data_IF_750977063757
#
_entry.id   IF_750977063757
#
_cell.length_a   1.000
_cell.length_b   1.000
_cell.length_c   1.000
_cell.angle_alpha   90.00
_cell.angle_beta   90.00
_cell.angle_gamma   90.00
#
_symmetry.space_group_name_H-M   'P 1'
#
loop_
_entity.id
_entity.type
_entity.pdbx_description
1 polymer ?
#
# COMPACT_ATOMS: atom_id res chain seq x y z
N UNK A 1 -24.17 -9.23 0.32
CA UNK A 1 -22.94 -8.97 0.70
C UNK A 1 -22.23 -8.89 1.56
N UNK A 2 -22.13 -9.24 2.39
CA UNK A 2 -21.07 -9.34 3.98
C UNK A 2 -20.02 -9.33 3.76
N UNK A 3 -19.07 -8.61 4.81
CA UNK A 3 -17.68 -8.40 4.51
C UNK A 3 -17.35 -9.56 5.08
N UNK A 4 -16.02 -10.43 4.79
CA UNK A 4 -15.41 -11.14 4.95
C UNK A 4 -14.49 -11.38 6.44
N UNK A 5 -14.91 -11.97 7.69
CA UNK A 5 -14.44 -11.91 8.95
C UNK A 5 -12.97 -12.45 8.66
N UNK A 6 -12.60 -11.13 9.27
CA UNK A 6 -10.77 -11.39 9.27
C UNK A 6 -11.18 -11.26 10.55
N UNK A 7 -10.70 -12.59 10.54
CA UNK A 7 -10.39 -13.98 11.83
C UNK A 7 -9.64 -12.87 12.92
N UNK A 8 -9.89 -12.69 14.00
CA UNK A 8 -9.45 -11.88 15.23
C UNK A 8 -8.97 -12.76 16.05
N UNK A 9 -9.18 -13.92 16.22
CA UNK A 9 -8.52 -15.23 16.64
C UNK A 9 -6.66 -15.40 16.37
N UNK A 10 -6.71 -15.17 15.05
CA UNK A 10 -5.38 -15.64 14.20
C UNK A 10 -4.32 -14.53 15.20
N UNK A 11 -5.01 -13.15 15.58
CA UNK A 11 -3.60 -12.37 16.33
C UNK A 11 -4.05 -12.33 17.78
N UNK A 12 -4.33 -13.23 18.23
CA UNK A 12 -4.40 -13.36 19.17
C UNK A 12 -3.87 -14.92 19.56
N UNK A 13 -3.35 -15.85 18.71
CA UNK A 13 -2.96 -17.26 18.96
C UNK A 13 -1.49 -17.14 19.01
N UNK A 14 -0.63 -15.86 18.35
CA UNK A 14 0.30 -15.61 18.26
C UNK A 14 0.87 -15.37 19.60
N UNK A 15 -0.11 -14.89 20.11
CA UNK A 15 0.97 -14.27 21.46
C UNK A 15 0.15 -14.95 23.05
N UNK A 16 -0.18 -16.01 22.93
CA UNK A 16 -0.27 -17.11 24.00
C UNK A 16 0.69 -18.66 24.02
N UNK A 17 1.98 -18.41 22.79
CA UNK A 17 2.73 -20.07 23.15
C UNK A 17 3.79 -19.33 23.04
N UNK A 18 4.36 -18.32 23.33
CA UNK A 18 5.66 -17.64 24.03
C UNK A 18 5.91 -17.01 25.23
N UNK A 19 6.00 -18.23 26.46
CA UNK A 19 6.67 -17.21 27.68
C UNK A 19 8.06 -16.74 27.61
N UNK A 20 7.60 -15.74 27.56
CA UNK A 20 9.00 -14.63 27.55
C UNK A 20 10.22 -15.48 28.32
N UNK A 21 10.85 -15.29 27.53
CA UNK A 21 12.07 -16.10 28.75
C UNK A 21 12.84 -14.92 29.49
N UNK A 22 12.13 -13.64 29.51
CA UNK A 22 12.87 -12.38 30.03
C UNK A 22 12.41 -12.51 31.26
N UNK A 23 12.78 -13.41 32.21
CA UNK A 23 12.86 -13.65 33.69
C UNK A 23 14.76 -13.62 33.94
N UNK A 24 14.86 -12.71 32.75
CA UNK A 24 16.97 -12.50 33.28
C UNK A 24 16.49 -11.23 33.86
N UNK A 25 15.95 -11.07 35.35
CA UNK A 25 15.95 -10.01 36.37
C UNK A 25 17.76 -10.07 35.76
N UNK A 26 17.85 -8.35 35.76
CA UNK A 26 19.28 -8.00 35.54
C UNK A 26 19.61 -7.71 37.28
N UNK A 27 21.26 -8.96 37.63
CA UNK A 27 22.06 -9.23 38.10
C UNK A 27 21.70 -8.55 39.63
N UNK A 28 21.02 -9.04 40.27
CA UNK A 28 21.54 -9.02 41.57
C UNK A 28 21.43 -7.47 42.56
N UNK A 29 20.19 -6.91 43.26
CA UNK A 29 20.35 -6.00 43.89
C UNK A 29 19.03 -6.24 44.86
N UNK A 30 19.61 -7.29 45.50
CA UNK A 30 18.61 -7.58 46.67
C UNK A 30 19.93 -6.82 47.53
N UNK A 31 19.88 -5.94 48.74
CA UNK A 31 20.48 -5.25 49.70
C UNK A 31 19.72 -6.29 50.54
N UNK A 32 20.46 -7.53 50.24
CA UNK A 32 21.40 -8.37 51.08
C UNK A 32 22.11 -7.93 52.38
N UNK A 33 21.03 -7.22 53.19
CA UNK A 33 21.43 -7.15 54.34
C UNK A 33 21.65 -8.22 55.30
N UNK A 34 22.78 -8.59 55.06
CA UNK A 34 23.42 -10.05 55.61
C UNK A 34 23.49 -10.32 56.52
N UNK A 35 22.00 -10.93 57.07
CA UNK A 35 21.50 -11.41 57.83
C UNK A 35 21.71 -12.11 59.13
N UNK A 36 23.04 -12.94 58.68
CA UNK A 36 23.77 -13.81 59.75
C UNK A 36 24.67 -12.92 60.44
N UNK A 37 25.09 -11.95 59.60
CA UNK A 37 26.18 -10.75 59.82
C UNK A 37 25.61 -10.15 61.59
N UNK A 38 24.51 -9.39 61.06
CA UNK A 38 23.77 -9.04 62.08
C UNK A 38 23.20 -9.04 62.54
N UNK A 39 22.95 -10.43 62.94
CA UNK A 39 22.22 -11.31 64.35
C UNK A 39 22.70 -10.96 65.51
N UNK A 40 24.14 -11.12 65.56
CA UNK A 40 24.93 -10.93 66.78
C UNK A 40 25.00 -9.46 67.57
N UNK A 41 25.21 -8.55 66.64
CA UNK A 41 25.09 -7.01 66.71
C UNK A 41 23.67 -6.69 67.27
N UNK A 42 22.45 -7.34 66.42
CA UNK A 42 21.01 -7.00 67.15
C UNK A 42 20.78 -7.40 68.42
N UNK A 43 21.24 -8.71 68.70
CA UNK A 43 21.12 -9.58 69.82
C UNK A 43 22.12 -8.83 71.09
N UNK A 44 23.20 -8.05 70.61
CA UNK A 44 24.32 -7.33 71.92
C UNK A 44 23.35 -6.21 72.24
N UNK A 45 22.94 -5.73 71.27
CA UNK A 45 22.14 -4.17 71.25
C UNK A 45 20.84 -4.47 72.22
N UNK A 46 19.94 -5.32 72.31
CA UNK A 46 18.75 -5.95 72.84
C UNK A 46 19.19 -6.08 74.27
N UNK A 47 20.30 -6.64 74.99
CA UNK A 47 20.75 -6.88 75.85
C UNK A 47 21.11 -5.35 76.25
N UNK A 48 21.62 -4.47 75.72
CA UNK A 48 22.05 -3.36 76.38
C UNK A 48 20.90 -2.35 76.20
N UNK A 49 19.44 -2.03 75.43
CA UNK A 49 18.16 -1.79 75.62
C UNK A 49 17.94 -1.84 77.04
N UNK A 50 17.54 -3.61 77.43
CA UNK A 50 16.74 -3.67 78.67
C UNK A 50 17.72 -3.68 80.16
N UNK A 51 18.86 -3.25 80.00
CA UNK A 51 19.55 -2.89 81.14
C UNK A 51 20.03 -1.88 81.20
N UNK A 52 19.98 -0.99 80.15
CA UNK A 52 19.51 1.01 80.35
C UNK A 52 18.44 1.07 80.75
N UNK A 53 17.25 0.42 80.51
CA UNK A 53 15.67 0.62 80.97
C UNK A 53 15.68 0.28 82.09
N UNK A 54 16.23 -0.47 82.68
CA UNK A 54 16.25 -1.12 84.07
C UNK A 54 17.26 0.16 84.93
N UNK A 55 18.27 0.03 84.61
CA UNK A 55 19.03 1.42 85.07
C UNK A 55 18.04 2.76 85.33
N UNK A 56 17.66 3.18 84.49
CA UNK A 56 16.57 4.67 84.03
C UNK A 56 15.54 4.19 84.76
N UNK A 57 14.82 3.74 84.91
CA UNK A 57 13.93 2.89 85.93
C UNK A 57 14.06 2.92 87.47
N UNK A 58 15.40 2.65 87.65
CA UNK A 58 15.91 3.05 89.09
C UNK A 58 16.32 4.26 89.45
N UNK A 59 16.45 5.26 88.49
CA UNK A 59 16.79 6.10 88.90
C UNK A 59 16.09 7.05 88.76
N UNK A 60 14.55 6.89 87.74
CA UNK A 60 13.01 7.38 88.14
C UNK A 60 12.63 7.10 89.37
N UNK A 61 12.57 5.78 89.79
CA UNK A 61 12.25 6.00 91.19
C UNK A 61 12.62 6.36 92.28
N UNK A 62 14.29 6.77 91.72
CA UNK A 62 14.88 7.80 93.12
C UNK A 62 14.55 9.22 92.87
N UNK A 63 14.41 9.75 91.64
CA UNK A 63 14.32 11.09 91.27
C UNK A 63 13.01 11.53 91.72
N UNK A 64 11.96 10.66 91.44
CA UNK A 64 10.42 11.22 91.04
C UNK A 64 9.41 10.16 91.92
N UNK A 65 10.22 9.17 92.60
CA UNK A 65 9.56 8.02 93.10
C UNK A 65 8.00 7.13 92.61
N UNK A 66 8.48 7.48 91.23
CA UNK A 66 7.54 6.73 90.49
C UNK A 66 8.23 5.35 90.08
N UNK A 67 7.72 4.11 90.57
CA UNK A 67 7.99 2.63 90.26
C UNK A 67 7.22 2.18 88.83
N UNK A 68 9.17 1.69 87.60
CA UNK A 68 8.49 0.97 86.49
C UNK A 68 8.94 -0.19 86.51
N UNK A 69 8.40 -1.33 86.39
CA UNK A 69 8.54 -2.65 86.14
C UNK A 69 9.26 -3.07 84.91
N UNK A 70 10.36 -3.75 84.95
CA UNK A 70 11.06 -3.71 83.36
C UNK A 70 11.20 -5.40 83.44
N UNK A 71 10.25 -6.23 82.22
CA UNK A 71 9.96 -7.46 82.31
C UNK A 71 10.23 -8.02 80.66
N UNK A 72 10.90 -9.04 80.65
CA UNK A 72 11.92 -9.86 79.35
C UNK A 72 9.82 -10.12 78.62
N UNK A 73 8.96 -10.13 78.43
CA UNK A 73 7.64 -9.89 77.75
C UNK A 73 7.60 -9.18 77.17
N UNK A 74 8.51 -7.95 77.29
CA UNK A 74 8.28 -6.21 76.49
C UNK A 74 8.87 -6.74 75.24
N UNK A 75 9.57 -7.93 75.16
CA UNK A 75 10.31 -7.59 74.20
C UNK A 75 9.55 -8.51 72.84
N UNK A 76 8.86 -9.07 72.90
CA UNK A 76 7.96 -9.70 71.53
C UNK A 76 7.32 -9.17 70.36
N UNK A 77 7.54 -8.00 70.33
CA UNK A 77 7.32 -7.07 69.18
C UNK A 77 8.05 -6.65 67.85
N UNK A 78 8.65 -8.44 67.08
CA UNK A 78 9.30 -8.02 66.49
C UNK A 78 8.83 -8.97 65.22
N UNK A 79 7.69 -8.89 65.11
CA UNK A 79 6.69 -8.61 64.15
C UNK A 79 6.32 -7.44 63.09
N UNK A 80 6.87 -6.22 64.36
CA UNK A 80 6.90 -4.81 63.16
C UNK A 80 7.87 -4.62 61.78
N UNK A 81 9.06 -5.48 61.84
CA UNK A 81 9.74 -5.74 61.06
C UNK A 81 9.46 -6.04 59.87
N UNK A 82 8.31 -7.00 60.14
CA UNK A 82 8.02 -7.78 59.19
C UNK A 82 6.78 -7.41 58.41
N UNK A 83 6.20 -6.62 58.55
CA UNK A 83 5.06 -5.54 58.65
C UNK A 83 5.84 -4.27 57.62
N UNK A 84 6.10 -3.71 58.05
CA UNK A 84 7.06 -2.48 57.59
C UNK A 84 7.81 -2.50 56.17
N UNK A 85 8.78 -4.07 56.45
CA UNK A 85 9.44 -4.28 55.12
C UNK A 85 8.21 -4.68 53.77
N UNK A 86 7.09 -5.17 54.33
CA UNK A 86 6.19 -5.44 53.04
C UNK A 86 5.47 -4.07 52.51
N UNK A 87 5.70 -3.36 53.83
CA UNK A 87 5.00 -1.90 53.17
C UNK A 87 5.32 -1.25 52.58
N UNK A 88 6.99 -0.96 52.74
CA UNK A 88 8.03 -0.45 52.20
C UNK A 88 8.38 -0.67 50.74
N UNK A 89 8.63 -2.34 50.35
CA UNK A 89 8.83 -3.70 49.79
C UNK A 89 7.56 -3.31 48.78
N UNK A 90 6.12 -3.37 49.38
CA UNK A 90 5.15 -3.44 48.27
C UNK A 90 5.44 -1.93 47.54
N UNK A 91 5.46 -0.73 48.40
CA UNK A 91 5.42 0.41 47.28
C UNK A 91 6.23 0.81 46.46
N UNK A 92 7.76 0.21 46.79
CA UNK A 92 8.80 0.15 46.19
C UNK A 92 8.21 -0.32 44.57
N UNK A 93 7.86 -1.28 45.01
CA UNK A 93 7.72 -2.76 43.34
C UNK A 93 6.38 -2.26 43.05
N UNK A 94 5.49 -1.37 43.23
CA UNK A 94 4.32 -0.56 42.47
C UNK A 94 5.24 0.22 41.21
N UNK A 95 6.09 1.45 41.89
CA UNK A 95 6.44 2.03 41.81
C UNK A 95 7.63 1.84 40.19
N UNK A 96 8.53 0.74 40.75
CA UNK A 96 9.00 -0.12 39.50
C UNK A 96 8.73 -0.90 38.75
N UNK A 97 7.20 -1.77 39.15
CA UNK A 97 6.49 -2.12 37.91
C UNK A 97 5.62 -0.38 37.07
N UNK A 98 5.58 0.21 37.44
CA UNK A 98 4.82 1.93 36.64
C UNK A 98 6.29 2.27 36.03
N UNK A 99 7.33 2.26 36.60
CA UNK A 99 8.72 2.86 35.98
C UNK A 99 9.08 1.53 34.44
N UNK A 100 8.46 0.47 34.95
CA UNK A 100 9.25 -0.59 33.62
C UNK A 100 7.76 -0.39 32.75
N UNK A 101 7.04 0.02 32.93
CA UNK A 101 5.69 0.60 31.68
C UNK A 101 5.72 1.28 30.94
N UNK A 102 6.71 2.75 32.05
CA UNK A 102 6.73 3.55 30.70
C UNK A 102 8.14 3.48 29.74
N UNK A 103 9.12 2.45 30.68
CA UNK A 103 9.86 2.49 29.85
C UNK A 103 9.91 1.42 28.57
N UNK A 104 8.95 0.44 28.87
CA UNK A 104 8.48 -0.62 27.59
C UNK A 104 7.56 0.33 26.45
N UNK A 105 6.87 1.14 26.93
CA UNK A 105 5.88 2.31 26.22
C UNK A 105 7.03 3.16 25.46
N UNK A 106 7.85 3.07 25.85
CA UNK A 106 9.03 4.10 25.39
C UNK A 106 9.57 3.08 24.09
N UNK A 107 10.29 2.42 24.46
CA UNK A 107 10.74 1.29 23.37
C UNK A 107 9.59 0.86 22.49
N UNK A 108 8.47 0.70 22.51
CA UNK A 108 7.28 0.30 21.48
C UNK A 108 6.98 2.21 20.83
N UNK A 109 7.14 3.22 21.20
CA UNK A 109 7.11 4.61 20.36
C UNK A 109 8.58 4.37 19.31
N UNK A 110 9.92 4.19 19.70
CA UNK A 110 10.80 4.11 18.89
C UNK A 110 10.82 3.05 18.11
N UNK A 111 10.08 1.54 18.42
CA UNK A 111 10.07 0.77 17.78
C UNK A 111 8.83 1.04 16.35
N UNK A 112 7.94 1.57 16.68
CA UNK A 112 6.79 1.93 15.99
C UNK A 112 7.45 3.00 15.12
N UNK A 113 7.96 3.91 15.21
CA UNK A 113 8.65 5.67 14.53
C UNK A 113 9.22 4.72 13.89
N UNK A 114 10.36 3.71 13.75
CA UNK A 114 11.74 3.32 12.81
C UNK A 114 10.37 2.60 11.46
N UNK A 115 9.49 1.63 12.22
CA UNK A 115 8.09 1.58 11.36
C UNK A 115 7.37 1.79 10.40
N UNK A 116 6.97 3.46 10.78
CA UNK A 116 6.32 4.50 10.03
C UNK A 116 7.07 5.20 9.15
N UNK A 117 8.92 5.27 9.51
CA UNK A 117 10.30 5.50 8.41
C UNK A 117 9.59 4.89 6.82
N UNK A 118 9.83 3.10 7.32
CA UNK A 118 10.39 2.44 6.30
C UNK A 118 8.71 2.43 5.36
N UNK A 119 7.38 2.77 6.32
CA UNK A 119 6.39 2.94 5.61
C UNK A 119 6.73 3.73 4.36
N UNK A 120 6.66 5.64 4.98
CA UNK A 120 6.99 6.29 4.19
C UNK A 120 7.89 5.81 3.11
N UNK A 121 8.64 5.58 3.18
CA UNK A 121 9.63 5.18 2.45
C UNK A 121 9.12 4.03 1.11
N UNK A 122 8.43 3.22 1.40
CA UNK A 122 7.92 2.13 0.42
C UNK A 122 6.47 3.03 0.13
N UNK A 123 5.89 3.76 0.68
CA UNK A 123 4.79 4.70 -0.23
C UNK A 123 5.38 5.18 -0.73
N UNK A 124 6.46 6.14 -0.77
CA UNK A 124 7.25 7.00 -1.84
C UNK A 124 7.81 6.02 -3.34
N UNK A 125 8.27 5.36 -2.81
CA UNK A 125 8.63 4.21 -3.80
C UNK A 125 7.39 3.73 -4.61
N UNK A 126 6.24 3.30 -3.86
CA UNK A 126 5.00 3.19 -5.05
C UNK A 126 4.63 4.31 -5.67
N UNK A 127 4.42 5.16 -4.96
CA UNK A 127 4.63 6.22 -5.87
C UNK A 127 4.70 6.49 -7.11
N UNK A 128 5.96 6.23 -6.77
CA UNK A 128 7.18 6.40 -8.31
C UNK A 128 6.56 5.74 -8.81
N UNK A 129 6.52 4.19 -8.45
CA UNK A 129 6.12 2.76 -9.68
C UNK A 129 4.98 3.34 -10.10
N UNK A 130 3.95 3.71 -9.55
CA UNK A 130 2.58 4.63 -10.51
C UNK A 130 2.39 5.29 -11.44
N UNK A 131 3.68 6.51 -10.65
CA UNK A 131 3.48 7.25 -11.81
C UNK A 131 4.29 6.58 -13.45
N UNK A 132 5.25 5.75 -12.84
CA UNK A 132 5.84 5.16 -14.17
C UNK A 132 4.89 4.33 -15.05
N UNK A 133 4.36 3.62 -14.36
CA UNK A 133 3.10 2.74 -15.32
C UNK A 133 2.14 3.83 -16.01
N UNK A 134 1.95 5.20 -15.27
CA UNK A 134 0.57 6.18 -15.98
C UNK A 134 1.32 6.74 -17.45
N UNK A 135 2.76 6.95 -17.14
CA UNK A 135 3.83 7.53 -18.27
C UNK A 135 3.70 6.32 -19.32
N UNK A 136 3.76 5.41 -19.22
CA UNK A 136 3.71 4.54 -19.72
C UNK A 136 2.60 3.68 -20.87
N UNK A 137 1.34 4.01 -20.19
CA UNK A 137 -0.25 3.90 -20.72
C UNK A 137 -0.73 5.29 -21.60
N UNK A 138 -0.10 6.42 -21.25
CA UNK A 138 -0.44 7.62 -22.26
C UNK A 138 0.33 7.21 -23.41
N UNK A 139 1.51 6.82 -23.55
CA UNK A 139 2.52 6.14 -24.60
C UNK A 139 1.74 5.13 -25.68
N UNK A 140 1.14 4.08 -25.16
CA UNK A 140 0.27 2.93 -25.65
C UNK A 140 -1.27 3.76 -25.96
N UNK A 141 -1.71 4.72 -25.59
CA UNK A 141 -3.23 5.42 -26.07
C UNK A 141 -2.79 5.87 -28.13
N UNK A 142 -1.63 6.30 -27.58
CA UNK A 142 -0.83 6.84 -28.79
C UNK A 142 -0.63 6.20 -30.21
N UNK A 143 -0.59 4.78 -29.74
CA UNK A 143 -0.61 4.02 -30.75
C UNK A 143 -2.14 3.95 -31.26
N UNK A 144 -3.01 3.25 -30.46
CA UNK A 144 -4.49 3.64 -30.57
C UNK A 144 -4.81 4.95 -31.62
N UNK A 145 -4.66 5.64 -31.36
CA UNK A 145 -4.56 6.94 -32.35
C UNK A 145 -4.07 6.60 -33.70
N UNK A 146 -3.03 6.33 -34.07
CA UNK A 146 -2.18 6.22 -35.07
C UNK A 146 -2.74 4.89 -35.98
N UNK A 147 -3.36 3.92 -35.48
CA UNK A 147 -4.73 3.05 -35.86
C UNK A 147 -6.07 3.07 -36.64
N UNK A 148 -6.45 3.93 -35.91
CA UNK A 148 -7.71 4.99 -36.39
C UNK A 148 -7.69 5.65 -37.58
N UNK A 149 -6.36 6.09 -37.82
CA UNK A 149 -5.96 6.70 -38.67
C UNK A 149 -5.54 5.74 -40.23
N UNK A 150 -4.91 4.74 -40.10
CA UNK A 150 -4.80 3.72 -40.85
C UNK A 150 -6.16 3.21 -41.41
N UNK A 151 -6.89 2.76 -40.46
CA UNK A 151 -8.23 2.32 -40.44
C UNK A 151 -9.21 3.70 -41.60
N UNK A 152 -9.25 4.65 -41.20
CA UNK A 152 -9.57 5.46 -42.11
C UNK A 152 -9.18 5.73 -43.46
N UNK A 153 -7.84 5.63 -43.85
CA UNK A 153 -7.44 5.61 -45.04
C UNK A 153 -7.16 4.40 -45.51
N UNK A 154 -7.77 3.29 -44.93
CA UNK A 154 -8.09 1.89 -45.47
C UNK A 154 -9.87 2.08 -46.06
N UNK A 155 -10.47 2.61 -45.40
CA UNK A 155 -11.72 2.74 -45.72
C UNK A 155 -11.86 3.86 -47.10
N UNK A 156 -11.60 4.77 -46.99
CA UNK A 156 -11.05 5.84 -47.97
C UNK A 156 -10.90 5.27 -49.00
N UNK A 157 -9.86 4.21 -49.01
CA UNK A 157 -9.73 3.64 -50.55
C UNK A 157 -10.36 2.63 -51.06
N UNK A 158 -10.88 1.94 -50.26
CA UNK A 158 -11.90 0.85 -50.53
C UNK A 158 -13.41 1.67 -50.80
N UNK A 159 -13.70 2.89 -50.86
CA UNK A 159 -14.80 3.43 -51.03
C UNK A 159 -14.38 3.89 -52.72
N UNK A 160 -13.64 4.55 -53.00
CA UNK A 160 -12.58 4.51 -54.05
C UNK A 160 -12.71 3.47 -54.84
N UNK A 161 -12.58 2.19 -54.79
CA UNK A 161 -12.32 0.92 -55.33
C UNK A 161 -14.18 0.94 -55.64
N UNK A 162 -14.88 1.18 -54.72
CA UNK A 162 -16.36 0.76 -54.68
C UNK A 162 -17.45 1.77 -55.68
N UNK A 163 -16.40 2.72 -55.96
CA UNK A 163 -17.25 4.18 -56.86
C UNK A 163 -16.80 3.46 -58.07
N UNK A 164 -15.50 2.92 -58.26
CA UNK A 164 -15.05 2.39 -59.98
C UNK A 164 -15.28 1.35 -60.34
N UNK A 165 -15.85 0.53 -59.34
CA UNK A 165 -16.17 -1.14 -59.70
C UNK A 165 -17.80 -0.86 -60.51
N UNK A 166 -18.92 -0.79 -60.56
CA UNK A 166 -20.03 -0.85 -60.83
C UNK A 166 -19.78 0.28 -62.23
N UNK A 167 -19.26 1.38 -62.29
CA UNK A 167 -18.73 1.98 -63.19
C UNK A 167 -18.11 0.91 -64.51
N UNK A 168 -17.28 0.39 -64.35
CA UNK A 168 -16.34 -0.60 -64.59
C UNK A 168 -17.01 -1.75 -65.35
N UNK A 169 -18.07 -2.32 -64.73
CA UNK A 169 -18.71 -3.69 -64.48
C UNK A 169 -20.22 -2.86 -65.28
N UNK A 170 -20.67 -2.29 -65.58
CA UNK A 170 -21.66 -1.42 -66.47
C UNK A 170 -21.16 -1.22 -68.45
N UNK A 171 -20.11 -0.72 -67.82
CA UNK A 171 -19.21 -0.92 -69.54
C UNK A 171 -19.05 -2.28 -70.19
N UNK A 172 -18.31 -2.95 -68.96
CA UNK A 172 -17.98 -3.59 -70.05
C UNK A 172 -19.21 -5.10 -70.20
N UNK A 173 -20.47 -5.38 -69.20
CA UNK A 173 -21.77 -5.79 -69.23
C UNK A 173 -21.77 -5.54 -70.86
N UNK A 174 -22.10 -4.17 -71.38
CA UNK A 174 -22.80 -3.25 -72.50
C UNK A 174 -22.04 -4.40 -73.43
N UNK A 175 -20.96 -4.62 -73.36
CA UNK A 175 -19.82 -5.10 -74.33
C UNK A 175 -20.13 -6.95 -74.46
N UNK A 176 -20.06 -7.44 -73.55
CA UNK A 176 -20.72 -8.61 -73.62
C UNK A 176 -21.40 -9.59 -74.00
N UNK A 177 -22.91 -8.59 -75.03
CA UNK A 177 -23.47 -8.54 -75.79
C UNK A 177 -23.41 -9.25 -76.84
N UNK A 178 -22.92 -9.46 -77.55
CA UNK A 178 -22.31 -9.68 -79.08
C UNK A 178 -21.98 -11.57 -79.16
N UNK A 179 -22.50 -12.02 -79.61
CA UNK A 179 -22.29 -14.03 -80.01
C UNK A 179 -21.47 -14.07 -81.18
N UNK A 180 -20.22 -14.91 -80.87
CA UNK A 180 -18.99 -14.71 -81.32
C UNK A 180 -18.70 -16.06 -82.73
N UNK A 181 -20.68 -16.28 -82.89
CA UNK A 181 -20.50 -17.62 -83.38
C UNK A 181 -21.05 -17.02 -85.87
N UNK A 182 -21.15 -16.27 -85.53
CA UNK A 182 -21.87 -15.82 -87.14
C UNK A 182 -20.67 -15.27 -88.05
N UNK A 183 -19.44 -15.80 -88.24
CA UNK A 183 -17.99 -15.13 -88.53
C UNK A 183 -17.57 -16.02 -89.33
N UNK A 184 -17.88 -16.89 -91.01
CA UNK A 184 -17.44 -17.97 -91.71
C UNK A 184 -17.85 -18.18 -92.74
N UNK A 185 -18.50 -17.28 -93.42
CA UNK A 185 -18.90 -17.22 -94.80
C UNK A 185 -18.83 -16.40 -95.82
N UNK A 186 -17.44 -15.52 -95.64
CA UNK A 186 -17.79 -14.09 -96.17
C UNK A 186 -16.41 -14.55 -97.70
N UNK A 187 -16.35 -15.62 -98.17
CA UNK A 187 -15.28 -15.81 -98.50
C UNK A 187 -15.65 -15.92 -100.25
N UNK A 188 -16.83 -16.37 -100.04
CA UNK A 188 -17.63 -16.52 -101.96
C UNK A 188 -18.40 -15.43 -102.80
N UNK A 189 -18.38 -14.07 -102.38
CA UNK A 189 -18.54 -13.39 -103.49
C UNK A 189 -17.33 -12.86 -104.52
N UNK A 190 -17.74 -13.12 -105.94
CA UNK A 190 -17.11 -12.46 -107.34
C UNK A 190 -17.49 -11.10 -107.74
N UNK A 191 -18.51 -10.59 -107.28
CA UNK A 191 -19.00 -9.08 -107.49
C UNK A 191 -19.87 -8.76 -106.61
N UNK A 192 -19.42 -8.07 -105.63
CA UNK A 192 -19.93 -7.68 -104.64
C UNK A 192 -21.27 -6.61 -104.86
N UNK A 193 -22.45 -7.14 -104.45
CA UNK A 193 -23.37 -5.62 -104.65
C UNK A 193 -23.06 -4.14 -103.96
N UNK A 194 -23.62 -3.66 -104.13
CA UNK A 194 -23.60 -2.40 -103.75
C UNK A 194 -23.46 -1.96 -101.93
N UNK A 195 -24.14 -2.60 -101.71
CA UNK A 195 -24.43 -2.66 -100.06
C UNK A 195 -23.56 -3.35 -98.95
N UNK A 196 -22.63 -4.50 -99.98
CA UNK A 196 -21.83 -5.34 -99.55
C UNK A 196 -20.54 -4.71 -99.73
N UNK A 197 -20.37 -3.91 -100.61
CA UNK A 197 -19.09 -3.04 -101.08
C UNK A 197 -19.01 -2.42 -99.76
N UNK A 198 -19.83 -1.05 -99.48
CA UNK A 198 -19.80 -0.60 -98.74
C UNK A 198 -19.36 -0.83 -97.08
N UNK A 199 -19.58 -2.03 -96.68
CA UNK A 199 -19.40 -2.66 -95.42
C UNK A 199 -18.07 -3.27 -95.61
N UNK A 200 -17.72 -4.15 -97.32
CA UNK A 200 -16.34 -4.20 -97.17
C UNK A 200 -15.24 -2.50 -97.20
N UNK A 201 -16.10 -1.46 -97.40
CA UNK A 201 -14.96 -0.32 -97.79
C UNK A 201 -14.96 -0.07 -95.97
N UNK A 202 -15.91 -0.15 -95.21
CA UNK A 202 -15.71 0.33 -93.90
C UNK A 202 -15.09 -0.41 -93.24
N UNK A 203 -14.81 -1.97 -93.28
CA UNK A 203 -13.59 -2.81 -93.06
C UNK A 203 -12.88 -2.67 -93.34
N UNK A 204 -12.07 -2.58 -94.40
CA UNK A 204 -11.13 -2.08 -95.48
C UNK A 204 -10.43 -0.58 -94.34
N UNK A 205 -11.24 0.25 -94.30
CA UNK A 205 -10.33 1.75 -93.50
C UNK A 205 -10.08 1.05 -91.92
N UNK A 206 -10.70 -0.19 -91.68
CA UNK A 206 -10.52 -0.55 -90.15
C UNK A 206 -8.97 -1.38 -90.35
N UNK A 207 -9.22 -2.18 -91.29
CA UNK A 207 -7.64 -2.87 -92.05
C UNK A 207 -7.51 -3.09 -93.06
N UNK A 208 -6.68 -2.92 -93.59
CA UNK A 208 -6.46 -2.63 -95.50
C UNK A 208 -6.18 -4.50 -96.08
N UNK A 209 -6.73 -5.02 -96.36
CA UNK A 209 -6.62 -6.56 -97.35
C UNK A 209 -7.49 -7.65 -97.10
N UNK A 210 -8.32 -7.68 -98.20
CA UNK A 210 -9.43 -8.73 -98.37
C UNK A 210 -8.73 -9.83 -98.81
N UNK A 211 -7.88 -10.09 -99.34
CA UNK A 211 -7.40 -11.45 -100.24
C UNK A 211 -6.58 -12.27 -99.51
N UNK A 212 -6.13 -12.17 -97.98
CA UNK A 212 -5.09 -13.21 -97.04
C UNK A 212 -5.86 -13.87 -96.52
N UNK A 213 -5.30 -15.59 -96.41
CA UNK A 213 -6.09 -16.72 -95.55
C UNK A 213 -6.22 -16.56 -93.95
N UNK A 214 -5.53 -15.38 -93.61
CA UNK A 214 -5.08 -14.79 -92.28
C UNK A 214 -6.33 -14.18 -92.06
N UNK A 215 -7.13 -13.42 -92.94
CA UNK A 215 -7.73 -12.23 -92.56
C UNK A 215 -8.73 -12.17 -91.56
N UNK A 216 -9.85 -13.40 -91.41
CA UNK A 216 -10.24 -13.95 -90.11
C UNK A 216 -9.34 -13.87 -89.09
N UNK A 217 -8.48 -14.53 -88.87
CA UNK A 217 -7.47 -14.52 -87.47
C UNK A 217 -7.06 -13.17 -87.05
N UNK A 218 -7.11 -12.60 -88.18
CA UNK A 218 -6.98 -11.22 -88.12
C UNK A 218 -7.69 -9.93 -88.15
N UNK A 219 -8.75 -10.22 -87.85
CA UNK A 219 -9.96 -9.96 -87.21
C UNK A 219 -10.42 -9.82 -85.89
N UNK A 220 -10.34 -11.63 -86.01
CA UNK A 220 -11.05 -11.98 -84.23
C UNK A 220 -9.52 -11.41 -83.15
N UNK A 221 -8.15 -11.38 -84.09
CA UNK A 221 -6.80 -10.69 -83.20
C UNK A 221 -6.73 -9.14 -83.40
N UNK A 222 -7.62 -8.73 -83.69
CA UNK A 222 -7.47 -6.82 -84.23
C UNK A 222 -7.27 -6.29 -82.71
N UNK A 223 -6.14 -5.68 -82.72
CA UNK A 223 -6.42 -4.63 -81.39
C UNK A 223 -7.55 -4.01 -81.34
N UNK A 224 -8.27 -4.12 -80.94
CA UNK A 224 -9.67 -3.00 -80.58
C UNK A 224 -9.06 -1.74 -79.29
N UNK A 225 -8.04 -2.37 -78.42
CA UNK A 225 -8.00 -1.31 -77.40
C UNK A 225 -7.10 0.10 -78.16
N UNK A 226 -6.63 -0.07 -79.42
CA UNK A 226 -5.70 0.78 -80.08
C UNK A 226 -6.09 1.80 -81.66
N UNK A 227 -7.15 1.99 -81.59
CA UNK A 227 -8.12 2.63 -82.59
C UNK A 227 -8.03 3.63 -82.66
N UNK A 228 -7.34 4.71 -83.63
CA UNK A 228 -7.14 5.95 -83.53
C UNK A 228 -8.30 7.07 -83.78
N UNK A 229 -8.84 7.63 -83.40
CA UNK A 229 -9.66 9.26 -83.32
C UNK A 229 -10.04 9.37 -84.74
N UNK A 230 -9.15 9.13 -86.36
CA UNK A 230 -9.33 9.39 -87.45
C UNK A 230 -10.04 8.24 -87.90
N UNK A 231 -9.95 6.55 -87.40
CA UNK A 231 -10.44 5.88 -87.77
C UNK A 231 -11.87 5.60 -86.95
N UNK A 232 -11.93 5.59 -85.86
CA UNK A 232 -13.18 6.17 -85.12
C UNK A 232 -14.34 6.94 -85.88
N UNK A 233 -13.47 8.28 -85.81
CA UNK A 233 -14.90 9.12 -86.77
C UNK A 233 -15.46 8.75 -88.15
N UNK A 234 -14.58 8.29 -89.14
CA UNK A 234 -14.62 7.77 -90.14
C UNK A 234 -15.52 6.34 -90.06
N UNK A 235 -15.50 5.66 -89.23
CA UNK A 235 -16.53 4.31 -89.26
C UNK A 235 -17.61 4.80 -88.91
N UNK A 236 -17.79 5.51 -87.58
CA UNK A 236 -19.01 6.18 -87.53
C UNK A 236 -19.65 6.77 -88.49
N UNK A 237 -19.30 7.52 -89.07
CA UNK A 237 -19.51 8.36 -90.64
C UNK A 237 -20.80 7.79 -91.04
N UNK A 238 -19.78 5.85 -91.55
CA UNK A 238 -20.79 4.57 -91.59
C UNK A 238 -21.98 4.19 -91.33
N UNK A 239 -21.84 4.34 -90.01
CA UNK A 239 -22.69 3.91 -89.43
C UNK A 239 -24.09 4.56 -89.12
N UNK A 240 -23.61 6.65 -89.47
CA UNK A 240 -24.94 7.16 -88.98
C UNK A 240 -25.87 7.10 -90.58
N UNK A 241 -25.44 6.55 -91.38
CA UNK A 241 -25.94 5.97 -92.63
C UNK A 241 -27.20 5.73 -92.53
N UNK A 242 -28.64 5.76 -92.77
CA UNK A 242 -29.78 4.69 -92.52
C UNK A 242 -29.76 3.57 -93.50
N UNK A 243 -28.69 3.28 -94.83
CA UNK A 243 -28.26 2.09 -95.62
C UNK A 243 -27.80 1.52 -94.96
N UNK A 244 -27.13 1.80 -94.08
CA UNK A 244 -25.99 0.44 -93.08
C UNK A 244 -26.51 0.70 -91.54
N UNK A 245 -27.42 -0.31 -91.93
CA UNK A 245 -28.18 -1.63 -90.90
C UNK A 245 -28.01 -2.62 -91.24
N UNK A 246 -27.42 -3.02 -90.08
CA UNK A 246 -27.67 -4.84 -90.28
C UNK A 246 -28.95 -5.58 -90.26
N UNK A 247 -29.99 -5.05 -90.26
CA UNK A 247 -31.41 -5.50 -90.38
C UNK A 247 -31.46 -5.33 -92.01
N UNK A 248 -30.81 -4.40 -92.82
CA UNK A 248 -31.33 -3.93 -93.88
C UNK A 248 -29.96 -4.56 -95.32
N UNK A 249 -29.01 -4.87 -94.14
CA UNK A 249 -27.85 -5.55 -94.88
C UNK A 249 -28.00 -6.91 -94.84
N UNK A 250 -28.55 -7.14 -94.14
CA UNK A 250 -29.10 -8.69 -94.00
C UNK A 250 -29.99 -9.66 -94.70
N UNK A 251 -30.66 -8.24 -95.56
CA UNK A 251 -31.77 -8.75 -96.16
C UNK A 251 -30.60 -9.41 -97.30
N UNK A 252 -29.49 -9.00 -97.93
CA UNK A 252 -28.61 -9.08 -99.02
C UNK A 252 -27.51 -10.20 -98.79
N UNK A 253 -27.01 -9.82 -97.65
CA UNK A 253 -26.24 -11.01 -97.44
C UNK A 253 -25.91 -11.40 -95.69
N UNK A 254 -25.84 -12.13 -95.23
CA UNK A 254 -25.95 -12.58 -93.74
C UNK A 254 -24.64 -12.94 -93.19
N UNK A 255 -23.94 -12.69 -94.04
CA UNK A 255 -21.83 -12.47 -93.61
C UNK A 255 -21.52 -11.22 -93.53
N UNK A 256 -22.18 -10.30 -94.48
CA UNK A 256 -22.12 -9.00 -94.67
C UNK A 256 -23.42 -8.35 -93.84
N UNK A 257 -23.72 -8.94 -92.77
CA UNK A 257 -24.62 -8.53 -91.75
C UNK A 257 -23.77 -8.53 -90.82
N UNK A 258 -23.25 -9.69 -90.47
CA UNK A 258 -22.29 -9.59 -89.35
C UNK A 258 -20.67 -9.16 -89.47
N UNK A 259 -20.39 -8.49 -91.09
CA UNK A 259 -19.33 -7.55 -90.83
C UNK A 259 -20.47 -6.11 -90.63
N UNK A 260 -20.91 -5.54 -91.11
CA UNK A 260 -21.61 -4.44 -90.79
C UNK A 260 -21.64 -4.28 -88.92
N UNK A 261 -22.56 -5.52 -88.20
CA UNK A 261 -22.59 -5.50 -87.04
C UNK A 261 -21.07 -5.76 -86.12
N UNK A 262 -19.88 -6.40 -86.77
CA UNK A 262 -18.87 -5.99 -86.28
C UNK A 262 -18.03 -4.84 -86.55
N UNK A 263 -18.62 -3.98 -87.55
CA UNK A 263 -17.80 -2.33 -87.89
C UNK A 263 -18.42 -1.45 -86.54
N UNK A 264 -19.81 -1.78 -86.38
CA UNK A 264 -20.99 -0.73 -85.31
C UNK A 264 -20.32 -1.29 -83.94
N UNK A 265 -19.72 -2.53 -83.95
CA UNK A 265 -19.27 -3.18 -82.79
C UNK A 265 -17.64 -2.44 -82.10
N UNK A 266 -17.19 -2.42 -83.54
CA UNK A 266 -15.93 -2.25 -83.27
C UNK A 266 -15.84 -0.04 -82.89
N UNK A 267 -16.66 0.08 -83.84
CA UNK A 267 -17.63 2.20 -83.08
C UNK A 267 -17.52 2.15 -81.73
N UNK A 268 -18.79 1.46 -81.33
CA UNK A 268 -18.85 1.37 -79.78
C UNK A 268 -17.97 0.78 -78.71
N UNK A 269 -16.85 -0.14 -79.58
CA UNK A 269 -16.10 -0.57 -78.79
C UNK A 269 -15.01 0.61 -77.93
N UNK A 270 -14.75 1.36 -79.26
CA UNK A 270 -13.72 2.57 -79.27
C UNK A 270 -14.18 3.62 -79.04
N UNK A 271 -15.28 3.84 -78.80
CA UNK A 271 -16.21 5.08 -77.67
C UNK A 271 -16.31 4.13 -76.39
N UNK A 272 -16.59 3.19 -75.87
CA UNK A 272 -16.98 2.72 -74.54
C UNK A 272 -15.15 2.80 -74.20
N UNK A 273 -13.97 2.00 -74.87
CA UNK A 273 -13.38 1.86 -74.29
C UNK A 273 -12.08 3.28 -73.59
N UNK A 274 -12.55 4.40 -74.83
CA UNK A 274 -12.49 5.97 -74.20
C UNK A 274 -12.73 6.29 -72.50
N UNK A 275 -13.91 5.75 -72.35
CA UNK A 275 -14.42 5.68 -70.78
C UNK A 275 -13.87 4.71 -70.03
N UNK A 276 -13.50 3.27 -70.51
CA UNK A 276 -13.41 1.94 -69.50
C UNK A 276 -12.14 2.52 -69.16
N UNK A 277 -10.77 2.95 -70.10
CA UNK A 277 -9.44 2.71 -70.28
C UNK A 277 -9.24 3.83 -68.15
N UNK A 278 -9.72 4.84 -68.82
CA UNK A 278 -9.17 5.68 -67.23
C UNK A 278 -9.80 5.29 -66.39
N UNK A 279 -10.88 4.70 -66.30
CA UNK A 279 -11.67 3.43 -65.30
C UNK A 279 -11.08 2.39 -65.04
N UNK A 280 -10.67 1.94 -65.69
CA UNK A 280 -9.43 0.60 -65.72
C UNK A 280 -7.99 0.70 -64.83
N UNK A 281 -7.77 1.96 -65.54
CA UNK A 281 -6.41 2.41 -64.41
C UNK A 281 -6.62 2.87 -63.16
N UNK A 282 -7.51 3.78 -63.09
CA UNK A 282 -8.46 3.85 -61.99
C UNK A 282 -8.28 3.51 -60.57
N UNK A 283 -9.12 2.12 -61.01
CA UNK A 283 -9.55 0.57 -60.20
C UNK A 283 -7.75 -0.13 -60.05
N UNK A 284 -7.15 -0.13 -61.02
CA UNK A 284 -6.01 -0.83 -60.74
C UNK A 284 -4.73 0.13 -59.84
N UNK A 285 -5.27 1.22 -60.04
CA UNK A 285 -4.41 2.27 -59.18
C UNK A 285 -5.20 2.23 -57.66
N UNK A 286 -6.47 2.32 -57.61
CA UNK A 286 -7.14 1.85 -56.19
C UNK A 286 -6.87 0.84 -55.40
N UNK A 287 -6.92 -0.36 -56.25
CA UNK A 287 -6.38 -1.59 -55.76
C UNK A 287 -5.04 -1.67 -55.06
N UNK A 288 -4.16 -1.24 -56.04
CA UNK A 288 -2.63 -1.22 -55.39
C UNK A 288 -2.49 -0.85 -54.51
N UNK A 289 -3.05 0.85 -53.90
CA UNK A 289 -3.11 1.51 -52.89
C UNK A 289 -3.93 0.64 -51.89
N UNK A 290 -5.01 0.24 -52.25
CA UNK A 290 -6.04 -0.65 -51.19
C UNK A 290 -5.03 -1.41 -50.43
N UNK A 291 -4.58 -2.10 -51.21
CA UNK A 291 -3.70 -3.53 -50.45
C UNK A 291 -2.16 -3.40 -49.87
N UNK A 292 -1.42 -1.67 -50.17
CA UNK A 292 -0.81 -1.32 -49.55
C UNK A 292 -1.57 -0.71 -47.67
N UNK A 293 -2.69 -0.04 -48.19
CA UNK A 293 -3.02 0.26 -46.91
C UNK A 293 -3.48 -0.82 -46.05
N UNK A 294 -4.15 -1.89 -46.57
CA UNK A 294 -4.73 -2.81 -45.83
C UNK A 294 -3.93 -3.73 -45.30
N UNK A 295 -2.19 -4.16 -46.00
CA UNK A 295 -1.19 -4.69 -45.39
C UNK A 295 -0.70 -3.74 -43.87
N UNK A 296 -0.86 -2.63 -44.37
CA UNK A 296 -0.30 -1.28 -43.12
C UNK A 296 -0.97 -1.65 -42.03
N UNK A 297 -2.50 -2.04 -41.90
CA UNK A 297 -3.36 -1.63 -41.36
C UNK A 297 -3.29 -2.91 -40.60
N UNK A 298 -2.76 -3.79 -41.33
CA UNK A 298 -2.50 -5.28 -40.62
C UNK A 298 -1.80 -5.20 -39.56
N UNK A 299 -0.40 -4.99 -40.01
CA UNK A 299 0.71 -4.71 -39.26
C UNK A 299 0.99 -3.75 -38.04
N UNK A 300 -0.41 -2.72 -38.64
CA UNK A 300 -1.06 -1.73 -37.13
C UNK A 300 -1.49 -2.58 -36.01
N UNK A 301 -2.77 -3.23 -36.30
CA UNK A 301 -3.38 -3.84 -36.12
C UNK A 301 -2.74 -5.00 -35.39
N UNK A 302 -1.54 -5.69 -35.46
CA UNK A 302 -0.90 -6.98 -34.89
C UNK A 302 0.12 -5.76 -33.91
N UNK A 303 0.27 -5.02 -33.99
CA UNK A 303 0.92 -4.41 -33.15
C UNK A 303 -0.03 -3.45 -31.81
N UNK A 304 -1.17 -2.79 -32.52
CA UNK A 304 -2.05 -2.61 -31.44
C UNK A 304 -2.33 -3.98 -30.41
N UNK A 305 -2.70 -5.17 -30.87
CA UNK A 305 -2.84 -5.98 -30.32
C UNK A 305 -1.48 -6.68 -29.48
N UNK A 306 -0.59 -6.44 -29.33
CA UNK A 306 0.66 -6.91 -28.42
C UNK A 306 0.52 -5.27 -27.20
N UNK A 307 0.62 -4.32 -27.99
CA UNK A 307 0.35 -3.30 -26.70
C UNK A 307 -1.09 -3.21 -26.02
N UNK A 308 -2.04 -3.42 -26.69
CA UNK A 308 -3.17 -3.52 -25.79
C UNK A 308 -2.76 -4.69 -24.65
N UNK A 309 -2.28 -5.92 -24.99
CA UNK A 309 -2.15 -7.23 -23.91
C UNK A 309 -1.23 -6.52 -23.24
N UNK A 310 -0.08 -5.62 -23.33
CA UNK A 310 0.91 -4.72 -22.67
C UNK A 310 0.09 -3.65 -21.88
N UNK A 311 -0.72 -2.98 -22.18
CA UNK A 311 -1.60 -2.06 -21.37
C UNK A 311 -2.30 -3.06 -20.03
N UNK A 312 -2.92 -4.02 -20.82
CA UNK A 312 -3.80 -5.27 -20.11
C UNK A 312 -2.97 -4.89 -19.02
N UNK A 313 -2.08 -5.80 -18.68
CA UNK A 313 -0.84 -6.34 -17.90
C UNK A 313 -0.84 -5.12 -16.91
N UNK A 314 -0.18 -4.11 -17.61
CA UNK A 314 0.35 -2.98 -16.83
C UNK A 314 -0.69 -1.93 -15.92
N UNK A 315 -2.12 -2.12 -17.03
CA UNK A 315 -2.73 -1.90 -15.54
C UNK A 315 -3.48 -2.58 -14.76
N UNK A 316 -3.41 -4.05 -14.38
CA UNK A 316 -3.74 -4.79 -13.62
C UNK A 316 -2.53 -4.48 -12.40
N UNK A 317 -1.20 -4.38 -12.74
CA UNK A 317 -0.02 -4.02 -11.96
C UNK A 317 -0.56 -2.43 -11.33
N UNK A 318 -0.85 -1.52 -12.16
CA UNK A 318 -0.66 -0.29 -11.65
C UNK A 318 -1.92 -0.57 -10.38
N UNK A 319 -3.02 -1.00 -10.82
CA UNK A 319 -4.12 -0.84 -9.59
C UNK A 319 -3.68 -1.67 -8.25
N UNK A 320 -3.16 -2.83 -8.91
CA UNK A 320 -2.23 -3.80 -7.49
C UNK A 320 -1.35 -2.84 -6.59
N UNK A 321 -0.50 -2.49 -7.67
CA UNK A 321 0.45 -1.64 -6.72
C UNK A 321 -0.48 -0.07 -6.03
N UNK A 322 -1.64 0.63 -6.70
CA UNK A 322 -2.09 1.93 -5.90
C UNK A 322 -3.06 1.30 -4.84
N UNK A 323 -3.37 -0.57 -4.49
CA UNK A 323 -3.67 -0.66 -4.00
C UNK A 323 -3.17 -0.74 -2.40
N UNK A 324 -2.24 -1.36 -2.70
CA UNK A 324 -0.89 -1.69 -2.07
C UNK A 324 -0.48 -0.25 -1.37
N UNK A 325 -0.24 0.80 -2.47
CA UNK A 325 0.36 1.89 -2.02
C UNK A 325 -0.73 2.89 -0.67
N UNK A 326 -1.92 3.12 -1.03
CA UNK A 326 -3.13 3.55 -0.46
C UNK A 326 -3.95 2.64 1.08
N UNK A 327 -3.40 1.50 1.32
CA UNK A 327 -3.01 0.81 2.59
C UNK A 327 -1.95 1.33 3.17
N UNK A 328 -0.65 1.22 2.64
CA UNK A 328 0.18 1.34 3.36
C UNK A 328 0.54 3.26 3.65
N UNK A 329 -0.33 3.66 3.10
CA UNK A 329 -0.73 4.78 3.40
C UNK A 329 -1.25 5.02 4.45
N UNK A 330 -2.53 4.65 4.46
CA UNK A 330 -3.43 4.66 5.10
C UNK A 330 -3.03 4.23 6.84
N UNK A 331 -2.22 2.99 7.20
CA UNK A 331 -0.97 2.45 7.78
C UNK A 331 -0.24 3.58 8.31
N UNK A 332 0.60 4.13 7.30
CA UNK A 332 1.22 5.42 8.00
C UNK A 332 0.36 6.31 8.79
N UNK A 333 -0.55 6.85 8.03
CA UNK A 333 -1.01 7.80 8.97
C UNK A 333 -2.20 7.57 9.93
N UNK A 334 -2.37 6.14 10.09
CA UNK A 334 -2.92 5.81 11.51
C UNK A 334 -1.73 5.56 12.69
N UNK A 335 -0.18 5.04 11.83
CA UNK A 335 0.49 5.28 13.22
C UNK A 335 1.33 6.40 13.85
N UNK A 336 1.28 7.17 12.48
CA UNK A 336 1.81 8.89 12.78
C UNK A 336 0.90 9.55 13.81
N UNK A 337 -0.49 9.00 14.34
CA UNK A 337 -1.88 9.81 14.81
C UNK A 337 -1.15 8.88 15.93
N UNK A 338 -0.83 7.62 15.96
CA UNK A 338 -0.51 6.96 17.55
C UNK A 338 0.76 7.27 18.05
N UNK A 339 1.83 7.56 17.52
CA UNK A 339 2.86 8.07 17.39
C UNK A 339 2.65 9.36 18.37
N UNK A 340 1.87 10.36 17.55
CA UNK A 340 2.04 11.70 18.57
C UNK A 340 0.71 11.54 19.45
N UNK A 341 0.21 10.62 19.79
CA UNK A 341 -0.33 9.99 21.24
C UNK A 341 0.15 9.89 22.41
N UNK A 342 0.89 8.97 21.80
CA UNK A 342 1.83 8.43 22.52
C UNK A 342 3.16 9.13 22.99
N UNK A 343 3.30 10.49 22.27
CA UNK A 343 4.62 10.83 22.63
C UNK A 343 4.14 12.17 23.37
N UNK A 344 2.95 12.67 23.23
CA UNK A 344 1.82 13.29 24.35
C UNK A 344 1.74 12.63 25.90
N UNK A 345 1.94 11.45 26.02
CA UNK A 345 1.52 11.03 26.90
C UNK A 345 2.91 10.87 27.58
N UNK A 346 3.69 10.34 26.93
CA UNK A 346 5.35 10.23 27.21
C UNK A 346 5.73 11.26 27.91
N UNK A 347 6.05 12.23 27.47
CA UNK A 347 6.13 13.60 27.69
C UNK A 347 5.35 14.25 28.86
N UNK A 348 3.94 13.77 28.98
CA UNK A 348 3.27 14.07 30.30
C UNK A 348 3.64 13.22 31.63
N UNK A 349 4.06 12.07 31.18
CA UNK A 349 4.36 11.26 32.35
C UNK A 349 6.38 11.33 32.83
N UNK A 350 6.57 12.38 31.95
CA UNK A 350 8.21 12.67 32.21
C UNK A 350 8.71 13.03 33.33
N UNK A 351 7.85 13.92 33.83
CA UNK A 351 8.40 14.37 35.16
C UNK A 351 7.80 13.46 36.60
N UNK A 352 6.67 12.62 36.08
CA UNK A 352 6.17 11.57 37.10
C UNK A 352 7.58 10.49 37.08
N UNK A 353 8.14 9.88 35.93
CA UNK A 353 8.79 9.30 35.78
C UNK A 353 10.08 9.64 36.72
N UNK A 354 10.79 10.65 36.81
CA UNK A 354 11.44 10.98 37.68
C UNK A 354 11.47 11.26 39.24
N UNK A 355 10.46 11.66 39.44
CA UNK A 355 10.06 11.88 41.04
C UNK A 355 9.57 10.10 41.38
N UNK A 356 9.32 9.13 40.87
CA UNK A 356 9.11 7.89 41.07
C UNK A 356 10.55 7.24 41.01
N UNK A 357 11.17 7.62 39.89
CA UNK A 357 13.14 7.19 39.68
C UNK A 357 13.69 7.36 41.66
N UNK A 358 13.31 8.68 41.82
CA UNK A 358 13.72 9.42 43.29
C UNK A 358 12.95 8.82 44.12
N UNK A 359 12.07 8.42 44.28
CA UNK A 359 10.86 8.13 45.20
C UNK A 359 11.27 6.23 45.75
N UNK A 360 11.58 5.77 44.54
CA UNK A 360 12.49 4.43 44.48
C UNK A 360 13.51 4.23 45.60
N UNK A 361 14.82 5.04 44.74
CA UNK A 361 15.62 5.43 45.33
C UNK A 361 15.90 5.23 46.88
N UNK A 362 14.90 6.64 47.20
CA UNK A 362 14.54 6.84 48.73
C UNK A 362 14.21 5.50 49.63
N UNK A 363 13.21 4.63 49.30
CA UNK A 363 12.18 3.77 49.63
C UNK A 363 13.39 2.60 49.85
N UNK A 364 14.28 2.46 48.45
CA UNK A 364 15.85 1.73 48.88
C UNK A 364 16.62 2.06 49.76
N UNK A 365 16.89 3.09 50.05
CA UNK A 365 17.71 3.51 51.27
C UNK A 365 17.09 3.25 52.88
N UNK A 366 15.86 3.44 52.93
CA UNK A 366 14.88 3.40 53.90
C UNK A 366 15.04 1.69 54.30
N UNK A 367 15.33 0.90 53.05
CA UNK A 367 14.89 -0.46 53.35
C UNK A 367 16.21 -0.88 53.38
N UNK A 368 17.23 -0.29 53.85
CA UNK A 368 18.31 -0.81 53.74
C UNK A 368 18.91 -0.54 55.36
N UNK A 369 18.07 0.80 56.51
CA UNK A 369 18.31 0.99 57.61
C UNK A 369 16.75 -0.11 58.03
N UNK A 370 16.11 -0.30 57.53
CA UNK A 370 15.14 -0.73 58.31
C UNK A 370 15.54 -1.81 59.75
N UNK A 371 16.39 -2.55 59.64
CA UNK A 371 16.64 -3.59 60.55
C UNK A 371 16.77 -3.00 61.93
N UNK A 372 17.50 -1.29 61.79
CA UNK A 372 17.71 -0.54 63.26
C UNK A 372 16.85 -0.19 63.57
N UNK A 373 16.07 0.80 62.59
CA UNK A 373 15.00 1.40 62.88
C UNK A 373 13.61 0.67 63.48
N UNK A 374 13.71 -0.65 62.85
CA UNK A 374 12.63 -1.62 63.36
C UNK A 374 13.33 -1.77 65.04
N UNK A 375 14.26 -2.16 65.54
CA UNK A 375 14.56 -2.43 66.73
C UNK A 375 14.33 -1.06 67.68
N UNK A 376 14.94 0.22 67.37
CA UNK A 376 14.69 1.56 67.81
C UNK A 376 13.00 1.44 67.85
N UNK A 377 12.35 0.98 66.88
CA UNK A 377 10.87 1.71 67.19
C UNK A 377 10.43 0.18 67.71
N UNK A 378 10.91 -0.59 67.60
CA UNK A 378 10.33 -1.65 68.88
C UNK A 378 10.59 -1.53 70.16
N UNK A 379 12.13 -1.61 70.65
CA UNK A 379 12.60 -0.77 71.96
C UNK A 379 11.79 0.63 72.42
N UNK A 380 11.04 1.60 71.75
CA UNK A 380 10.76 2.26 71.93
C UNK A 380 9.23 2.23 72.53
N UNK A 381 8.57 1.85 71.71
CA UNK A 381 6.99 1.02 72.12
C UNK A 381 6.94 0.06 73.44
N UNK A 382 7.89 -0.52 73.45
CA UNK A 382 8.10 -1.68 74.50
C UNK A 382 8.66 -0.80 75.80
N UNK A 383 9.10 0.38 76.07
CA UNK A 383 9.95 0.48 77.05
C UNK A 383 9.61 2.13 77.15
N UNK A 384 9.38 2.72 76.07
CA UNK A 384 8.99 4.31 76.77
C UNK A 384 7.82 5.07 77.20
N UNK A 385 6.63 4.34 77.30
CA UNK A 385 5.64 4.84 77.55
C UNK A 385 5.46 5.58 79.06
N UNK A 386 6.19 4.56 80.56
CA UNK A 386 6.25 5.19 81.48
C UNK A 386 7.41 6.21 81.73
N UNK A 387 8.27 6.67 80.47
CA UNK A 387 9.46 8.25 80.73
C UNK A 387 8.56 9.21 80.46
N UNK A 388 8.92 9.68 81.21
CA UNK A 388 9.15 11.59 80.88
C UNK A 388 10.45 11.60 79.43
N UNK A 389 10.16 12.98 78.92
CA UNK A 389 10.44 13.10 77.38
C UNK A 389 11.91 13.44 77.53
N UNK A 390 12.03 14.14 78.62
CA UNK A 390 13.54 14.04 79.50
C UNK A 390 14.65 12.65 79.06
N UNK A 391 13.94 11.85 80.24
CA UNK A 391 14.81 10.55 80.06
C UNK A 391 14.23 9.60 78.16
N UNK A 392 13.03 9.68 77.85
CA UNK A 392 13.01 9.57 76.70
C UNK A 392 14.46 9.53 75.70
N UNK A 393 14.65 10.99 75.82
CA UNK A 393 15.92 12.38 74.62
C UNK A 393 16.99 11.29 74.95
N UNK A 394 17.35 10.90 76.41
CA UNK A 394 18.67 10.45 77.25
C UNK A 394 19.29 9.24 76.65
N UNK A 395 17.73 8.54 76.42
CA UNK A 395 18.06 7.21 76.39
C UNK A 395 17.94 6.71 74.73
N UNK A 396 17.62 7.49 74.10
CA UNK A 396 17.33 6.81 72.56
C UNK A 396 18.58 7.44 71.96
N UNK A 397 18.52 9.24 72.23
CA UNK A 397 19.61 10.27 71.62
C UNK A 397 21.11 9.65 72.26
N UNK A 398 21.04 9.76 73.59
CA UNK A 398 22.66 9.26 73.58
C UNK A 398 22.88 7.85 73.92
N UNK A 399 22.37 6.95 74.66
CA UNK A 399 22.82 5.65 74.56
C UNK A 399 22.45 5.01 73.24
N UNK A 400 21.61 4.90 73.23
CA UNK A 400 20.85 3.80 71.72
C UNK A 400 21.26 3.68 70.75
N UNK A 401 21.18 5.10 70.06
CA UNK A 401 21.32 5.91 68.60
C UNK A 401 22.89 5.46 68.79
N UNK A 402 24.03 6.15 69.83
CA UNK A 402 25.19 5.92 69.55
C UNK A 402 25.64 4.52 69.55
N UNK A 403 25.19 3.26 70.24
CA UNK A 403 25.31 1.96 70.24
C UNK A 403 25.30 1.42 70.02
N UNK A 404 23.92 1.53 68.62
CA UNK A 404 23.94 1.21 67.52
C UNK A 404 24.86 1.24 66.10
N UNK A 405 24.91 2.87 66.44
CA UNK A 405 26.56 3.25 65.27
C UNK A 405 27.36 2.50 65.63
N UNK A 406 27.97 2.45 66.84
CA UNK A 406 29.21 1.49 66.99
C UNK A 406 29.03 0.00 66.98
N UNK A 407 28.17 -0.86 66.88
CA UNK A 407 28.10 -2.15 66.71
C UNK A 407 27.66 -2.29 65.39
N UNK A 408 27.79 -1.24 64.12
CA UNK A 408 27.70 -1.29 62.75
C UNK A 408 26.02 -1.91 62.41
N UNK A 409 25.04 -1.45 63.42
CA UNK A 409 23.56 -1.92 62.36
C UNK A 409 23.57 -0.68 61.69
N UNK A 410 23.15 -0.91 60.68
CA UNK A 410 22.54 0.11 59.55
C UNK A 410 21.12 1.20 60.46
N UNK A 411 21.07 1.92 60.85
CA UNK A 411 19.30 2.91 61.21
C UNK A 411 19.98 4.11 60.47
N UNK A 412 18.27 4.93 60.00
CA UNK A 412 19.16 6.23 59.80
C UNK A 412 19.35 6.90 60.23
N UNK A 413 20.05 8.57 60.07
CA UNK A 413 21.23 9.08 60.58
C UNK A 413 20.12 9.87 61.95
N UNK A 414 18.87 10.79 61.24
CA UNK A 414 17.95 11.22 61.61
C UNK A 414 16.67 10.58 62.28
N UNK A 415 16.87 9.01 63.03
CA UNK A 415 16.03 8.25 63.49
C UNK A 415 14.32 9.10 64.61
N UNK A 416 13.22 9.31 63.73
CA UNK A 416 12.19 9.51 64.64
C UNK A 416 11.37 8.68 64.58
N UNK A 417 10.81 8.47 65.87
CA UNK A 417 10.05 7.34 66.16
C UNK A 417 8.70 7.54 65.76
N UNK A 418 7.69 8.59 65.84
CA UNK A 418 6.67 9.24 65.17
C UNK A 418 6.50 9.02 63.80
N UNK A 419 7.24 9.38 63.01
CA UNK A 419 7.60 9.62 61.25
C UNK A 419 7.41 7.98 61.17
N UNK A 420 8.36 6.95 61.65
CA UNK A 420 8.66 5.69 61.35
C UNK A 420 7.25 4.99 61.57
N UNK A 421 6.80 5.25 62.84
CA UNK A 421 5.74 4.24 63.33
C UNK A 421 4.18 4.81 62.32
N UNK A 422 4.21 6.24 62.41
CA UNK A 422 2.59 7.01 62.28
C UNK A 422 2.81 7.52 60.47
N UNK A 423 1.61 7.61 59.63
CA UNK A 423 1.63 8.67 58.54
C UNK A 423 1.27 9.78 59.42
N UNK A 424 1.55 11.14 58.82
CA UNK A 424 1.24 12.48 58.86
C UNK A 424 -0.14 12.57 59.29
N UNK A 425 -0.83 11.53 57.93
CA UNK A 425 -2.46 11.59 57.94
C UNK A 425 -2.98 11.24 59.56
N UNK A 426 -2.45 10.24 59.73
CA UNK A 426 -3.15 9.91 61.45
C UNK A 426 -2.62 10.49 62.24
N UNK A 427 -1.53 11.17 62.17
CA UNK A 427 -1.45 12.14 63.55
C UNK A 427 -1.75 13.63 63.01
N UNK A 428 -2.66 13.57 61.81
CA UNK A 428 -3.17 14.62 62.28
C UNK A 428 -4.57 14.54 62.78
N UNK A 429 -5.21 13.55 62.04
CA UNK A 429 -6.53 12.86 62.53
C UNK A 429 -6.41 12.65 64.45
N UNK A 430 -5.51 12.25 64.85
CA UNK A 430 -5.34 12.58 66.44
C UNK A 430 -5.10 14.06 67.35
N UNK A 431 -4.81 14.67 66.19
CA UNK A 431 -4.66 16.09 66.49
C UNK A 431 -5.68 16.82 66.59
N UNK A 432 -7.07 16.21 65.35
CA UNK A 432 -8.27 16.66 65.02
C UNK A 432 -8.75 16.08 66.45
N UNK A 433 -8.92 15.27 66.72
CA UNK A 433 -9.14 14.46 67.90
C UNK A 433 -8.96 15.20 69.43
N UNK A 434 -8.12 15.99 69.01
CA UNK A 434 -8.29 16.30 70.55
C UNK A 434 -6.41 16.63 71.10
N UNK A 435 -5.74 15.61 70.42
CA UNK A 435 -4.41 15.27 71.02
C UNK A 435 -3.38 16.52 70.54
N UNK A 436 -2.42 17.13 71.55
CA UNK A 436 -1.95 17.90 71.40
C UNK A 436 -0.59 18.20 70.27
N UNK A 437 -0.74 18.63 69.73
CA UNK A 437 0.98 18.76 68.45
C UNK A 437 2.37 18.43 69.09
N UNK A 438 2.77 18.23 70.20
CA UNK A 438 3.68 18.58 70.86
C UNK A 438 4.34 16.81 70.70
N UNK A 439 5.42 17.01 70.32
CA UNK A 439 6.13 15.39 70.35
C UNK A 439 5.73 14.63 71.20
N UNK A 440 6.07 15.29 72.30
CA UNK A 440 5.55 14.30 73.80
C UNK A 440 3.92 13.48 73.18
N UNK A 441 3.14 14.32 73.67
CA UNK A 441 1.87 14.26 73.20
C UNK A 441 1.69 13.07 72.16
N UNK A 442 2.06 13.60 70.67
CA UNK A 442 2.43 12.61 69.52
C UNK A 442 3.11 11.23 69.62
N UNK A 443 3.80 11.56 70.37
CA UNK A 443 4.95 10.11 70.85
C UNK A 443 3.91 9.00 71.69
N UNK A 444 2.85 9.67 72.42
CA UNK A 444 2.14 8.51 73.19
C UNK A 444 0.75 8.72 72.69
N UNK A 445 0.36 9.34 71.72
CA UNK A 445 -0.78 9.27 70.82
C UNK A 445 -0.43 7.71 69.40
N UNK A 446 0.59 7.48 69.03
CA UNK A 446 1.67 6.58 68.58
C UNK A 446 1.54 5.23 69.48
N UNK A 447 2.25 5.83 70.61
CA UNK A 447 2.14 4.56 71.75
C UNK A 447 1.13 3.63 71.64
N UNK A 448 -0.10 4.81 71.88
CA UNK A 448 -1.39 4.25 71.91
C UNK A 448 -2.18 3.51 71.18
N UNK A 449 -2.26 4.00 69.96
CA UNK A 449 -2.82 3.00 68.55
C UNK A 449 -1.92 2.04 68.18
N UNK A 450 -0.60 2.10 68.67
CA UNK A 450 0.22 0.83 67.64
C UNK A 450 0.48 -0.73 68.59
N UNK A 451 0.72 0.46 70.46
CA UNK A 451 0.60 -1.07 71.37
C UNK A 451 -0.24 -2.04 70.96
N UNK A 452 -0.04 -3.28 71.58
CA UNK A 452 -0.86 -4.06 71.89
C UNK A 452 -1.37 -4.68 72.79
N UNK A 453 -0.74 -3.81 73.54
CA UNK A 453 -0.61 -3.74 75.43
C UNK A 453 -1.13 -2.05 75.70
#
# INVERSE_FOLDING_TARGET
MEPPDLDMQQVMEDSTTRTPSYLSCPQEWSVSVDSDKLKPSLAKMFTVMHKSVSEYSKRMLAELRSHNYVTPTNYLELVLLFDKKNELGGAADKLRNGLSKIDDTRQKVEKMSIKLEDGKTKVAQFQKQCDKYLSVAQKGERIAEEETKCQHMADLAQHDLDEALPALQEAIAALESLNKKDMTEIKSYGRPPLLVEKVMEAVMEAKRELGESTFIKQLMNFDKDNISDRVLKKIGSYCSQSDFQPDIIGRVSGAAKSLCMWVRAMEVYGRVYRVVEPKKQRLNAAMSQLKEKQDALADAKAKLAEVEAKMAELKQQYDEKLAQKEELKRKAEYTELMLERATKLMSGLAGEKERWQETVKDLEERMGFLSGDCLMAAAFMSYMGPFLSNYRDELVQKKWIEEVRKLGIPCAPNFNFCEFMAKPTQVRDLNIQGLPSDAFSTENGVIVTSSNR
#
